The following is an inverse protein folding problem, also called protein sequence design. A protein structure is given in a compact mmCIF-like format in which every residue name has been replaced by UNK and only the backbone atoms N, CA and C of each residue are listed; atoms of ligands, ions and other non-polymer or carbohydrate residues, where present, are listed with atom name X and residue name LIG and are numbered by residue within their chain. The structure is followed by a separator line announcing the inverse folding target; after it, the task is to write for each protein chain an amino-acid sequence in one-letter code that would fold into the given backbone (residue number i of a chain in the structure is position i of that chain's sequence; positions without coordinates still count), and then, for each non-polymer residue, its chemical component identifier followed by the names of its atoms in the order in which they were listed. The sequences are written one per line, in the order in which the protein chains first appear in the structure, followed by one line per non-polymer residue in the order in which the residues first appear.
data_IF_662865470716
#
_entry.id   IF_662865470716
#
_cell.length_a   1.000
_cell.length_b   1.000
_cell.length_c   1.000
_cell.angle_alpha   90.00
_cell.angle_beta   90.00
_cell.angle_gamma   90.00
#
_symmetry.space_group_name_H-M   'P 1'
#
loop_
_entity.id
_entity.type
_entity.pdbx_description
1 polymer ?
#
# COMPACT_ATOMS: atom_id res chain seq x y z
N UNK A 1 -9.28 -10.91 -10.41
CA UNK A 1 -8.72 -9.32 -10.76
C UNK A 1 -9.88 -8.40 -11.36
N UNK A 2 -10.09 -7.22 -11.29
CA UNK A 2 -11.76 -6.52 -11.91
C UNK A 2 -11.92 -6.13 -13.64
N UNK A 3 -11.97 -6.56 -14.17
CA UNK A 3 -12.59 -6.32 -15.51
C UNK A 3 -13.24 -4.76 -15.84
N UNK A 4 -12.11 -4.53 -17.03
CA UNK A 4 -12.53 -3.04 -17.46
C UNK A 4 -13.67 -1.86 -17.33
N UNK A 5 -14.91 -3.30 -17.70
CA UNK A 5 -16.36 -2.76 -17.56
C UNK A 5 -16.86 -2.51 -16.27
N UNK A 6 -16.32 -3.22 -15.18
CA UNK A 6 -16.56 -2.98 -13.48
C UNK A 6 -15.83 -1.70 -13.52
N UNK A 7 -14.53 -1.69 -13.73
CA UNK A 7 -13.74 -0.49 -14.12
C UNK A 7 -14.92 0.97 -14.03
N UNK A 8 -15.37 1.27 -14.87
CA UNK A 8 -16.15 2.20 -15.65
C UNK A 8 -17.60 2.27 -14.84
N UNK A 9 -17.76 1.67 -13.99
CA UNK A 9 -18.88 1.76 -13.15
C UNK A 9 -18.48 2.20 -11.39
N UNK A 10 -16.86 2.42 -11.36
CA UNK A 10 -17.07 3.54 -10.73
C UNK A 10 -16.78 4.35 -10.46
N UNK A 11 -17.48 5.56 -9.94
CA UNK A 11 -17.48 6.81 -9.59
C UNK A 11 -17.69 7.27 -8.94
N UNK A 12 -17.00 8.64 -8.36
CA UNK A 12 -17.87 9.50 -7.27
C UNK A 12 -18.14 10.89 -7.41
N UNK A 13 -19.62 11.07 -7.01
CA UNK A 13 -20.47 12.09 -7.20
C UNK A 13 -20.17 13.05 -5.84
N UNK A 14 -19.52 14.46 -6.30
CA UNK A 14 -19.81 15.46 -5.37
C UNK A 14 -21.33 15.79 -5.78
N UNK A 15 -21.70 17.10 -4.74
CA UNK A 15 -23.04 17.95 -5.09
C UNK A 15 -22.93 18.54 -6.30
N UNK A 16 -21.69 18.54 -7.16
CA UNK A 16 -22.00 19.61 -8.71
C UNK A 16 -21.12 18.60 -9.74
N UNK A 17 -20.73 17.90 -9.12
CA UNK A 17 -20.29 17.01 -10.63
C UNK A 17 -19.77 15.39 -9.96
N UNK A 18 -19.57 14.21 -11.38
CA UNK A 18 -19.59 13.03 -11.15
C UNK A 18 -18.36 13.35 -11.70
N UNK A 19 -17.29 11.69 -11.19
CA UNK A 19 -16.03 12.10 -11.23
C UNK A 19 -15.93 10.23 -11.90
N UNK A 20 -15.30 10.11 -12.53
CA UNK A 20 -15.16 8.74 -13.03
C UNK A 20 -13.58 8.16 -12.82
N UNK A 21 -13.57 6.92 -12.23
CA UNK A 21 -11.87 6.39 -11.82
C UNK A 21 -11.28 6.16 -12.62
N UNK A 22 -11.45 5.72 -13.97
CA UNK A 22 -10.49 5.85 -15.14
C UNK A 22 -9.94 6.92 -15.71
N UNK A 23 -10.62 7.92 -15.27
CA UNK A 23 -10.08 9.18 -15.65
C UNK A 23 -9.35 9.93 -14.29
N UNK A 24 -9.44 9.13 -13.36
CA UNK A 24 -8.44 9.61 -12.56
C UNK A 24 -7.14 9.75 -12.34
N UNK A 25 -6.09 10.32 -11.60
CA UNK A 25 -4.85 10.19 -11.38
C UNK A 25 -4.17 8.72 -10.57
N UNK A 26 -5.31 8.21 -9.66
CA UNK A 26 -5.78 7.23 -9.10
C UNK A 26 -5.53 5.98 -9.83
N UNK A 27 -6.22 6.10 -10.97
CA UNK A 27 -6.07 4.78 -11.97
C UNK A 27 -4.61 5.03 -13.10
N UNK A 28 -4.11 6.23 -13.44
CA UNK A 28 -3.12 6.30 -13.89
C UNK A 28 -2.05 5.62 -13.49
N UNK A 29 -1.81 6.07 -11.55
CA UNK A 29 -1.00 5.54 -10.90
C UNK A 29 -1.28 3.98 -10.50
N UNK A 30 -1.97 3.24 -10.30
CA UNK A 30 -2.38 1.87 -10.34
C UNK A 30 -1.70 1.18 -11.82
N UNK A 31 -2.36 1.97 -13.27
CA UNK A 31 -1.74 1.61 -14.47
C UNK A 31 0.06 1.54 -14.56
N UNK A 32 0.69 2.58 -14.03
CA UNK A 32 2.27 2.77 -14.07
C UNK A 32 2.40 1.83 -12.81
N UNK A 33 2.27 1.04 -11.54
CA UNK A 33 2.68 0.37 -10.92
C UNK A 33 2.69 -1.13 -11.13
N UNK A 34 1.16 -1.18 -12.21
CA UNK A 34 1.21 -2.74 -12.53
C UNK A 34 2.02 -2.78 -14.02
N UNK A 35 2.12 -2.28 -14.65
CA UNK A 35 3.23 -1.94 -16.10
C UNK A 35 4.44 -1.97 -15.10
N UNK A 36 4.92 -1.17 -14.56
CA UNK A 36 6.17 -1.03 -14.26
C UNK A 36 6.88 -1.49 -12.80
N UNK A 37 6.02 -2.17 -12.14
CA UNK A 37 6.58 -2.97 -10.72
C UNK A 37 5.77 -4.24 -10.79
N UNK A 38 4.30 -4.23 -10.83
CA UNK A 38 4.01 -5.97 -11.16
C UNK A 38 4.27 -6.87 -12.10
N UNK A 39 4.50 -6.03 -13.51
CA UNK A 39 4.65 -6.70 -14.66
C UNK A 39 6.05 -6.63 -15.18
N UNK A 40 7.11 -6.08 -14.62
CA UNK A 40 8.27 -5.89 -14.76
C UNK A 40 9.63 -6.53 -14.33
N UNK A 41 10.25 -7.21 -15.50
CA UNK A 41 11.22 -8.11 -14.96
C UNK A 41 12.25 -7.74 -14.26
N UNK A 42 12.49 -6.34 -14.27
CA UNK A 42 13.39 -5.26 -13.55
C UNK A 42 13.31 -5.41 -11.93
N UNK A 43 12.17 -6.30 -10.91
CA UNK A 43 11.77 -5.86 -9.63
C UNK A 43 12.41 -6.73 -9.06
N UNK A 44 12.45 -6.62 -7.77
CA UNK A 44 13.09 -7.84 -6.60
C UNK A 44 12.80 -8.91 -7.27
N UNK A 45 13.88 -10.00 -7.21
CA UNK A 45 13.62 -11.93 -7.79
C UNK A 45 12.45 -12.46 -7.01
N UNK A 46 11.52 -11.94 -5.81
CA UNK A 46 11.29 -12.15 -5.04
C UNK A 46 9.73 -12.00 -5.83
N UNK A 47 9.33 -10.70 -6.72
CA UNK A 47 8.13 -10.67 -7.98
C UNK A 47 7.96 -11.54 -9.13
N UNK A 48 9.22 -11.77 -9.08
CA UNK A 48 9.46 -13.11 -10.80
C UNK A 48 8.82 -14.38 -10.07
N UNK A 49 10.07 -14.42 -8.86
CA UNK A 49 9.34 -15.83 -8.29
C UNK A 49 7.79 -16.24 -7.62
N UNK A 50 7.55 -15.58 -6.80
CA UNK A 50 5.58 -15.27 -6.51
C UNK A 50 4.64 -15.54 -8.02
N UNK A 51 5.54 -14.62 -9.04
CA UNK A 51 4.54 -14.39 -10.30
C UNK A 51 4.80 -15.32 -10.95
N UNK A 52 5.63 -16.39 -11.13
CA UNK A 52 5.72 -17.65 -11.52
C UNK A 52 5.56 -18.56 -10.85
N UNK A 53 5.80 -18.88 -9.63
CA UNK A 53 5.63 -20.37 -9.13
C UNK A 53 3.92 -20.05 -7.67
N UNK A 54 3.40 -18.96 -7.77
CA UNK A 54 2.35 -18.43 -6.81
C UNK A 54 1.64 -17.40 -7.72
N UNK A 55 1.31 -17.88 -9.04
CA UNK A 55 0.48 -16.64 -9.57
C UNK A 55 -0.58 -16.35 -8.45
N UNK A 56 -1.58 -17.18 -8.20
CA UNK A 56 -2.93 -16.41 -7.09
C UNK A 56 -2.75 -15.46 -6.27
N UNK A 57 -1.51 -15.53 -5.43
CA UNK A 57 -0.74 -14.63 -4.25
C UNK A 57 -0.05 -13.47 -5.23
N UNK A 58 0.23 -13.76 -6.46
CA UNK A 58 0.60 -12.26 -6.94
C UNK A 58 -0.76 -11.87 -7.79
N UNK A 59 -1.95 -12.77 -8.04
CA UNK A 59 -2.71 -12.03 -8.40
C UNK A 59 -4.12 -11.11 -7.19
N UNK A 60 -3.58 -11.67 -6.48
CA UNK A 60 -4.27 -10.91 -4.96
C UNK A 60 -3.79 -9.57 -4.47
N UNK A 61 -2.41 -9.70 -5.10
CA UNK A 61 -1.38 -8.32 -4.60
C UNK A 61 -1.69 -7.17 -5.43
N UNK A 62 -1.84 -7.96 -6.96
CA UNK A 62 -2.52 -6.63 -7.88
C UNK A 62 -4.17 -6.07 -7.45
N UNK A 63 -5.14 -7.42 -6.67
CA UNK A 63 -6.28 -6.79 -6.53
C UNK A 63 -5.90 -5.76 -5.56
N UNK A 64 -5.13 -5.94 -4.54
CA UNK A 64 -5.14 -5.09 -3.34
C UNK A 64 -4.51 -4.35 -3.57
N UNK A 65 -3.56 -4.19 -4.50
CA UNK A 65 -3.07 -2.63 -4.99
C UNK A 65 -4.55 -1.68 -5.74
N UNK A 66 -4.85 -2.59 -6.62
CA UNK A 66 -6.11 -1.73 -7.54
C UNK A 66 -7.44 -0.92 -6.12
N UNK A 67 -7.53 -2.56 -4.96
CA UNK A 67 -8.82 -1.85 -4.25
C UNK A 67 -8.02 -0.62 -3.60
N UNK A 68 -6.44 -0.14 -3.10
CA UNK A 68 -6.53 0.67 -2.53
C UNK A 68 -6.47 1.67 -3.61
N UNK A 69 -6.38 1.67 -4.58
CA UNK A 69 -6.68 3.19 -5.39
C UNK A 69 -7.67 3.33 -5.21
N UNK A 70 -8.76 2.43 -5.39
CA UNK A 70 -10.19 2.75 -5.97
C UNK A 70 -10.82 3.31 -4.37
N UNK A 71 -10.42 3.11 -3.42
CA UNK A 71 -10.53 3.28 -2.19
C UNK A 71 -10.37 4.31 -2.12
N UNK A 72 -9.12 5.18 -2.16
CA UNK A 72 -8.56 6.37 -2.00
C UNK A 72 -9.19 6.96 -3.08
N UNK A 73 -9.76 7.29 -4.33
CA UNK A 73 -10.45 7.43 -5.17
C UNK A 73 -11.62 7.83 -4.70
N UNK A 74 -12.72 7.33 -3.87
CA UNK A 74 -14.25 7.46 -3.55
C UNK A 74 -13.80 7.76 -2.06
N UNK A 75 -13.02 7.35 -1.57
CA UNK A 75 -13.24 8.39 -0.14
C UNK A 75 -12.46 10.20 -0.53
N UNK A 76 -12.08 10.05 -1.39
CA UNK A 76 -11.41 11.40 -1.95
C UNK A 76 -10.14 11.62 -0.92
N UNK A 77 -9.58 10.84 -0.60
CA UNK A 77 -8.36 11.17 0.36
C UNK A 77 -7.29 12.22 -0.14
N UNK A 78 -6.46 12.71 0.43
CA UNK A 78 -5.10 13.31 0.12
C UNK A 78 -3.96 12.42 -0.77
N UNK A 79 -3.34 12.80 -1.67
CA UNK A 79 -2.45 12.26 -2.45
C UNK A 79 -1.37 11.49 -1.57
N UNK A 80 -1.31 12.26 -0.28
CA UNK A 80 -0.59 11.15 0.74
C UNK A 80 -0.86 10.32 1.64
N UNK A 81 -2.05 10.55 2.23
CA UNK A 81 -2.67 9.14 2.29
C UNK A 81 -3.54 8.10 1.22
N UNK A 82 -3.63 8.53 0.05
CA UNK A 82 -3.81 8.00 -0.91
C UNK A 82 -2.23 7.18 -1.06
N UNK A 83 -0.84 7.65 -0.97
CA UNK A 83 -0.16 7.14 -1.18
C UNK A 83 0.28 5.77 0.07
N UNK A 84 0.12 6.08 1.26
CA UNK A 84 0.07 5.77 1.83
C UNK A 84 -0.39 4.55 2.14
N UNK A 85 -2.11 4.41 2.00
CA UNK A 85 -2.72 3.20 1.77
C UNK A 85 -2.36 2.23 0.33
N UNK A 86 -2.05 3.15 -0.33
CA UNK A 86 -1.00 2.07 -1.82
C UNK A 86 0.16 1.27 -1.76
N UNK A 87 1.29 1.95 -0.54
CA UNK A 87 2.28 1.76 -0.54
C UNK A 87 1.80 0.76 0.93
N UNK A 88 1.18 0.62 1.74
CA UNK A 88 0.60 -0.36 2.94
C UNK A 88 0.10 -1.75 2.70
N UNK A 89 -0.69 -1.14 1.36
CA UNK A 89 -1.36 -2.66 0.66
C UNK A 89 -0.21 -2.87 -0.27
N UNK A 90 0.79 -2.89 -1.11
CA UNK A 90 1.45 -2.91 -1.97
C UNK A 90 2.63 -3.78 -0.74
N UNK A 91 2.79 -3.45 0.26
CA UNK A 91 4.28 -3.84 1.36
C UNK A 91 3.17 -5.29 2.49
N UNK A 92 1.64 -5.17 2.12
CA UNK A 92 1.50 -6.40 2.83
C UNK A 92 1.32 -7.70 2.03
N UNK A 93 1.53 -7.25 0.67
CA UNK A 93 1.60 -8.01 -0.06
C UNK A 93 3.46 -9.05 -0.50
N UNK A 94 4.29 -8.67 0.58
CA UNK A 94 5.14 -9.42 0.80
C UNK A 94 4.89 -10.40 2.04
N UNK A 95 3.33 -10.33 2.48
CA UNK A 95 3.49 -11.28 3.40
C UNK A 95 2.97 -12.32 2.92
N UNK A 96 3.32 -13.87 2.73
CA UNK A 96 2.94 -14.84 2.67
C UNK A 96 2.27 -15.53 4.15
N UNK A 97 1.32 -16.06 3.97
CA UNK A 97 -0.07 -16.87 4.80
C UNK A 97 0.94 -17.21 6.17
N UNK A 98 2.03 -17.03 6.61
CA UNK A 98 2.42 -17.43 8.10
C UNK A 98 3.18 -16.29 8.33
N UNK A 99 2.09 -15.10 9.27
CA UNK A 99 2.36 -14.14 9.42
C UNK A 99 3.40 -13.72 10.13
N UNK A 100 4.40 -15.05 10.78
CA UNK A 100 5.87 -14.90 11.55
C UNK A 100 6.80 -15.18 10.31
N UNK A 101 7.15 -15.66 9.30
CA UNK A 101 7.17 -16.17 8.09
C UNK A 101 7.57 -14.55 7.33
N UNK A 102 6.50 -14.00 7.39
CA UNK A 102 5.95 -13.22 6.21
C UNK A 102 7.08 -11.81 6.94
N UNK A 103 6.89 -11.66 8.39
CA UNK A 103 8.06 -10.96 9.33
C UNK A 103 9.09 -10.55 9.28
N UNK A 104 9.41 -11.99 8.86
CA UNK A 104 11.38 -12.58 8.86
C UNK A 104 11.80 -12.30 7.30
N UNK A 105 10.57 -12.69 6.33
CA UNK A 105 10.67 -12.43 5.04
C UNK A 105 10.78 -10.50 4.37
N UNK A 106 9.57 -9.68 5.46
CA UNK A 106 10.18 -8.12 5.15
C UNK A 106 11.40 -7.96 6.24
N UNK A 107 11.48 -8.54 7.00
CA UNK A 107 12.40 -8.10 8.36
C UNK A 107 13.87 -8.66 7.19
N UNK A 108 14.04 -9.82 6.43
CA UNK A 108 15.04 -10.24 5.59
C UNK A 108 15.18 -9.30 4.52
N UNK A 109 13.93 -9.23 3.56
CA UNK A 109 14.17 -8.12 2.74
C UNK A 109 14.85 -6.66 3.22
N UNK A 110 14.29 -6.32 4.38
CA UNK A 110 14.62 -4.75 4.95
C UNK A 110 16.32 -5.12 4.74
N UNK A 111 16.70 -6.39 5.79
CA UNK A 111 17.92 -6.25 5.78
C UNK A 111 19.00 -7.10 5.02
N UNK A 112 18.51 -7.37 3.87
CA UNK A 112 19.16 -7.92 2.67
C UNK A 112 19.39 -6.50 1.56
N UNK A 113 18.33 -6.03 1.70
CA UNK A 113 18.51 -4.82 1.06
C UNK A 113 18.98 -3.06 1.59
N UNK A 114 19.01 -3.63 3.10
CA UNK A 114 19.46 -2.58 3.98
C UNK A 114 20.38 -3.30 4.65
N UNK A 115 21.85 -2.65 5.18
CA UNK A 115 22.83 -3.40 6.28
C UNK A 115 22.14 -2.81 7.14
N UNK A 116 20.97 -2.30 7.69
CA UNK A 116 20.52 -1.10 8.53
C UNK A 116 19.60 -2.13 9.50
N UNK A 117 19.60 -1.57 10.73
CA UNK A 117 18.71 -2.39 12.01
C UNK A 117 17.28 -1.02 12.03
N UNK A 118 16.88 -0.62 11.10
CA UNK A 118 16.18 0.31 11.28
C UNK A 118 14.82 0.51 9.79
N UNK A 119 13.42 -1.06 10.73
CA UNK A 119 12.63 -0.89 9.84
C UNK A 119 11.86 0.38 8.98
N UNK A 120 12.31 1.62 9.11
CA UNK A 120 11.77 2.93 8.50
C UNK A 120 12.70 3.50 7.12
N UNK A 121 13.74 3.08 7.61
CA UNK A 121 14.59 2.71 6.53
C UNK A 121 14.38 1.91 5.16
N UNK A 122 14.13 0.46 5.02
CA UNK A 122 13.87 -0.30 4.53
C UNK A 122 12.36 0.19 3.72
N UNK A 123 11.36 0.61 4.34
CA UNK A 123 10.33 1.54 4.06
C UNK A 123 10.72 2.34 2.90
N UNK A 124 11.04 3.28 3.85
CA UNK A 124 11.58 4.48 2.65
C UNK A 124 12.60 3.96 1.21
N UNK A 125 13.33 3.14 1.36
CA UNK A 125 13.66 2.37 0.11
C UNK A 125 12.20 1.83 -0.54
N UNK A 126 11.31 1.06 -0.25
CA UNK A 126 10.34 0.68 -0.95
C UNK A 126 9.82 1.37 -1.10
N UNK A 127 9.56 2.44 -0.55
CA UNK A 127 8.63 4.04 -1.06
C UNK A 127 9.69 4.55 -2.10
N UNK A 128 10.79 4.60 -1.93
CA UNK A 128 11.76 5.26 -3.68
C UNK A 128 11.64 4.61 -4.56
N UNK A 129 11.18 3.02 -4.52
CA UNK A 129 11.26 2.24 -5.65
C UNK A 129 9.94 2.32 -6.53
N UNK A 130 8.83 3.03 -5.19
CA UNK A 130 7.47 2.63 -5.68
C UNK A 130 7.19 4.23 -6.33
N UNK A 131 7.88 5.01 -5.98
CA UNK A 131 8.07 6.91 -6.34
C UNK A 131 8.48 6.45 -7.89
N UNK A 132 9.84 6.12 -7.69
CA UNK A 132 10.34 5.52 -9.07
C UNK A 132 9.40 5.52 -10.09
N UNK A 133 8.53 4.03 -9.92
CA UNK A 133 7.83 3.72 -11.04
C UNK A 133 6.69 4.55 -10.95
N UNK A 134 6.01 5.40 -10.03
CA UNK A 134 4.92 6.28 -10.39
C UNK A 134 5.55 7.85 -11.22
N UNK A 135 6.95 7.63 -11.67
CA UNK A 135 7.64 8.78 -12.39
C UNK A 135 7.44 9.98 -11.38
N UNK A 136 6.75 9.96 -10.33
CA UNK A 136 6.65 10.93 -9.15
C UNK A 136 7.32 11.49 -8.50
N UNK A 137 8.07 12.53 -8.51
CA UNK A 137 8.48 12.71 -7.00
C UNK A 137 6.86 13.49 -6.31
N UNK A 138 6.65 12.81 -5.56
CA UNK A 138 5.47 12.94 -4.29
C UNK A 138 6.31 13.93 -3.57
N UNK A 139 6.20 14.91 -2.53
CA UNK A 139 6.47 15.24 -1.65
C UNK A 139 7.02 14.69 -0.77
N UNK A 140 8.42 14.80 -0.75
CA UNK A 140 9.27 13.66 0.26
C UNK A 140 8.58 13.14 1.20
N UNK A 141 7.76 11.89 1.34
CA UNK A 141 7.64 11.21 1.44
C UNK A 141 7.98 11.78 3.74
N UNK A 142 7.09 12.07 4.00
CA UNK A 142 7.28 12.59 5.82
C UNK A 142 8.01 11.22 6.28
N UNK A 143 8.28 11.36 7.28
CA UNK A 143 9.18 10.30 8.04
C UNK A 143 7.82 9.92 9.31
N UNK A 144 6.61 10.72 9.00
CA UNK A 144 5.21 10.94 10.08
C UNK A 144 4.51 9.34 8.81
N UNK A 145 4.48 9.89 7.50
CA UNK A 145 3.79 8.82 6.81
C UNK A 145 4.48 7.50 6.62
N UNK A 146 6.01 7.16 6.66
CA UNK A 146 6.85 6.43 6.80
C UNK A 146 6.13 5.51 8.30
N UNK A 147 5.68 6.44 9.25
CA UNK A 147 5.69 5.40 10.79
C UNK A 147 4.25 5.25 10.25
N UNK A 148 3.14 6.02 9.68
CA UNK A 148 1.79 5.50 9.46
C UNK A 148 1.90 3.97 8.52
N UNK A 149 2.96 3.75 7.78
CA UNK A 149 2.76 2.80 6.94
C UNK A 149 2.92 1.38 7.41
N UNK A 150 4.39 1.91 8.82
CA UNK A 150 5.02 0.71 9.43
C UNK A 150 3.68 0.19 10.72
N UNK A 151 2.92 0.94 10.71
CA UNK A 151 2.06 1.12 12.21
C UNK A 151 0.66 -0.14 11.31
N UNK A 152 0.10 0.85 9.96
CA UNK A 152 -0.80 -0.15 9.56
C UNK A 152 -0.65 -1.66 9.27
N UNK A 153 0.76 -2.23 8.64
CA UNK A 153 1.49 -3.10 8.46
C UNK A 153 1.08 -3.88 10.09
N UNK A 154 1.89 -3.62 10.86
CA UNK A 154 1.99 -4.10 12.17
C UNK A 154 0.45 -4.40 12.80
N UNK A 155 -0.73 -3.56 12.39
CA UNK A 155 -2.08 -3.81 13.26
C UNK A 155 -2.78 -4.13 12.05
N UNK A 156 -2.30 -4.97 10.88
CA UNK A 156 -3.39 -5.34 9.89
C UNK A 156 -4.26 -6.26 10.34
N UNK A 157 -3.75 -7.02 11.21
CA UNK A 157 -4.12 -8.70 11.59
C UNK A 157 -4.26 -8.67 13.29
N UNK A 158 -4.18 -7.34 13.88
CA UNK A 158 -3.46 -7.44 15.51
C UNK A 158 -4.86 -7.28 15.83
N UNK A 159 -5.32 -7.60 17.57
CA UNK A 159 -6.04 -8.04 17.95
C UNK A 159 -6.62 -6.24 18.48
N UNK A 160 -7.74 -6.21 18.84
CA UNK A 160 -8.36 -4.86 19.12
C UNK A 160 -7.49 -4.25 20.41
N UNK A 161 -7.24 -5.09 21.36
CA UNK A 161 -6.63 -4.91 22.66
C UNK A 161 -5.48 -4.01 22.33
N UNK A 162 -4.61 -4.82 21.23
CA UNK A 162 -3.47 -4.20 20.91
C UNK A 162 -3.39 -2.80 19.68
N UNK A 163 -4.05 -2.91 19.41
CA UNK A 163 -5.13 -2.04 18.29
C UNK A 163 -5.02 -0.25 19.78
N UNK A 164 -6.11 -1.04 20.70
CA UNK A 164 -6.26 0.17 21.30
C UNK A 164 -5.03 0.38 21.76
N UNK A 165 -4.27 -0.34 22.40
CA UNK A 165 -2.98 -0.22 23.01
C UNK A 165 -2.18 0.90 22.55
N UNK A 166 -1.58 0.33 21.15
CA UNK A 166 -0.65 1.14 20.06
C UNK A 166 -1.55 2.90 20.05
N UNK A 167 -2.69 2.92 19.83
CA UNK A 167 -3.69 4.63 19.77
C UNK A 167 -3.33 4.80 20.76
N UNK A 168 -3.63 4.21 22.37
CA UNK A 168 -3.60 4.83 23.25
C UNK A 168 -2.00 5.68 23.71
N UNK A 169 -1.07 5.48 22.62
CA UNK A 169 0.14 5.58 23.26
C UNK A 169 0.43 7.57 21.97
N UNK A 170 -0.46 7.36 21.25
CA UNK A 170 -0.37 8.48 20.09
C UNK A 170 -0.95 9.55 20.45
N UNK A 171 -0.28 10.42 20.34
CA UNK A 171 -1.01 12.27 20.21
C UNK A 171 -2.27 11.85 19.03
N UNK A 172 -3.17 12.99 19.63
CA UNK A 172 -4.61 13.11 18.88
C UNK A 172 -4.66 12.99 17.50
N UNK A 173 -3.97 14.08 17.04
CA UNK A 173 -3.88 14.18 15.30
C UNK A 173 -3.37 12.56 14.77
N UNK A 174 -2.43 12.17 15.46
CA UNK A 174 -1.56 10.88 14.72
C UNK A 174 -2.41 9.93 14.97
N UNK A 175 -3.26 9.42 16.36
CA UNK A 175 -4.27 8.74 16.56
C UNK A 175 -5.69 8.96 15.00
N UNK A 176 -6.11 10.23 15.08
CA UNK A 176 -7.19 10.18 14.52
C UNK A 176 -6.74 9.85 12.93
N UNK A 177 -5.84 10.32 12.54
CA UNK A 177 -4.82 9.64 11.12
C UNK A 177 -5.03 8.11 11.02
N UNK A 178 -4.15 7.51 11.94
CA UNK A 178 -4.01 6.10 11.99
C UNK A 178 -5.16 5.31 12.22
N UNK A 179 -6.22 5.44 13.13
CA UNK A 179 -7.36 4.81 13.13
C UNK A 179 -8.31 4.74 11.58
N UNK A 180 -8.60 6.36 11.17
CA UNK A 180 -8.82 6.36 9.80
C UNK A 180 -8.34 5.53 8.61
N UNK A 181 -6.92 5.68 8.82
CA UNK A 181 -6.05 4.62 7.59
C UNK A 181 -6.17 3.07 7.71
N UNK A 182 -6.37 2.71 9.04
CA UNK A 182 -6.32 1.21 9.18
C UNK A 182 -7.73 1.03 9.17
N UNK A 183 -8.99 1.56 9.40
CA UNK A 183 -10.29 1.39 9.22
C UNK A 183 -9.92 0.82 7.59
N UNK A 184 -9.78 1.70 6.54
CA UNK A 184 -9.99 1.36 5.10
C UNK A 184 -8.57 0.41 5.09
N UNK A 185 -7.64 0.08 5.44
CA UNK A 185 -6.63 -0.47 5.16
C UNK A 185 -7.08 -2.03 5.49
N UNK A 186 -7.54 -2.06 6.79
CA UNK A 186 -8.53 -3.46 7.17
C UNK A 186 -9.97 -4.12 5.91
N UNK A 187 -10.22 -2.91 5.57
CA UNK A 187 -11.16 -3.45 4.49
C UNK A 187 -10.78 -3.75 3.50
N UNK A 188 -9.04 -3.44 2.77
CA UNK A 188 -8.80 -4.02 1.55
C UNK A 188 -8.11 -5.62 1.90
#
# INVERSE_FOLDING_TARGET
MKSIDELKQIQRTTQEKTYSYLNSHHYNWFKAIDLNLLNSDGFTNYFLRIKQNEPEIFEELQEKVLNATITSFKQNLSDSDSFVLVTASWANGFVPENAEAAMQDLDRYLKQYTIQKDPLIGINQMNADLNQVLMQHLPKVRRQDLRLIYRLLLLKEASEKDVQTELSSLNDPTKIRTTAALKLFRSL
#
